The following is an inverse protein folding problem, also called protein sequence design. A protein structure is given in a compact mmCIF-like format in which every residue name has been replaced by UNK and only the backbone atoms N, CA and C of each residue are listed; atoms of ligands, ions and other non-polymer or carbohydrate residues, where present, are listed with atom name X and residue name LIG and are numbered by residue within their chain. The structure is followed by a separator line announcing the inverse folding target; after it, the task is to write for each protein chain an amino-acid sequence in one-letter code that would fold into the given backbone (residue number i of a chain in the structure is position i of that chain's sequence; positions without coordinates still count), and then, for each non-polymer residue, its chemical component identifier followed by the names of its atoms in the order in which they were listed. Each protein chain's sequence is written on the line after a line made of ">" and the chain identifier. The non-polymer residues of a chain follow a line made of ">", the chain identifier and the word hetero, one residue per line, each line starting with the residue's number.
data_IF_274477060849
#
_entry.id   IF_274477060849
#
_cell.length_a   1.000
_cell.length_b   1.000
_cell.length_c   1.000
_cell.angle_alpha   90.00
_cell.angle_beta   90.00
_cell.angle_gamma   90.00
#
_symmetry.space_group_name_H-M   'P 1'
#
loop_
_entity.id
_entity.type
_entity.pdbx_description
1 polymer ?
#
# COMPACT_ATOMS: atom_id res chain seq x y z
N UNK A 1 -6.86 -2.60 -6.12
CA UNK A 1 -6.70 -2.37 -4.63
C UNK A 1 -8.02 -3.09 -4.21
N UNK A 2 -7.51 -3.34 -2.73
CA UNK A 2 -8.58 -3.90 -1.60
C UNK A 2 -8.69 -3.56 -0.30
N UNK A 3 -9.63 -3.40 0.61
CA UNK A 3 -9.89 -3.34 1.85
C UNK A 3 -10.50 -4.32 2.54
N UNK A 4 -10.00 -4.54 3.68
CA UNK A 4 -10.60 -6.16 4.36
C UNK A 4 -11.26 -5.34 5.69
N UNK A 5 -12.19 -5.48 6.47
CA UNK A 5 -12.76 -5.03 7.33
C UNK A 5 -13.80 -5.89 7.85
N UNK A 6 -13.74 -6.16 8.84
CA UNK A 6 -15.00 -7.34 9.80
C UNK A 6 -16.24 -7.78 9.08
N UNK A 7 -16.35 -8.33 9.24
CA UNK A 7 -17.85 -9.11 8.83
C UNK A 7 -18.92 -8.28 9.73
N UNK A 8 -19.94 -8.07 9.27
CA UNK A 8 -20.92 -7.07 10.39
C UNK A 8 -20.88 -6.07 10.87
N UNK A 9 -19.75 -4.94 10.70
CA UNK A 9 -19.54 -3.44 10.41
C UNK A 9 -20.12 -2.81 9.31
N UNK A 10 -21.29 -2.87 9.14
CA UNK A 10 -22.59 -2.43 7.76
C UNK A 10 -22.01 -0.80 8.19
N UNK A 11 -21.56 -0.12 9.22
CA UNK A 11 -21.34 1.18 9.49
C UNK A 11 -19.93 1.50 8.04
N UNK A 12 -19.07 0.99 8.81
CA UNK A 12 -17.77 1.26 8.06
C UNK A 12 -18.12 0.53 6.52
N UNK A 13 -18.65 -0.24 6.11
CA UNK A 13 -18.94 -1.03 4.82
C UNK A 13 -19.63 0.16 4.02
N UNK A 14 -21.07 0.73 4.52
CA UNK A 14 -21.65 2.07 3.91
C UNK A 14 -20.59 3.33 3.65
N UNK A 15 -19.69 3.45 4.65
CA UNK A 15 -18.70 4.57 4.33
C UNK A 15 -17.43 4.34 3.55
N UNK A 16 -17.00 3.38 3.74
CA UNK A 16 -15.71 2.65 2.39
C UNK A 16 -16.77 2.73 1.10
N UNK A 17 -18.46 2.01 1.00
CA UNK A 17 -19.09 2.52 -0.26
C UNK A 17 -19.50 3.73 -0.68
N UNK A 18 -19.31 4.86 0.30
CA UNK A 18 -19.34 6.11 -0.06
C UNK A 18 -18.19 6.50 -0.25
N UNK A 19 -17.21 6.82 0.35
CA UNK A 19 -15.98 7.19 0.26
C UNK A 19 -15.63 7.04 -0.90
N UNK A 20 -15.78 6.01 -1.61
CA UNK A 20 -15.41 5.22 -3.11
C UNK A 20 -16.50 4.89 -4.24
N UNK A 21 -17.62 6.02 -4.14
CA UNK A 21 -18.82 5.50 -5.21
C UNK A 21 -18.32 5.69 -6.87
N UNK A 22 -17.60 6.38 -7.32
CA UNK A 22 -17.02 7.14 -8.09
C UNK A 22 -16.12 5.94 -9.04
N UNK A 23 -16.18 4.55 -8.03
CA UNK A 23 -14.89 3.20 -8.26
C UNK A 23 -15.97 2.10 -8.15
N UNK A 24 -15.31 1.08 -9.23
CA UNK A 24 -16.51 -0.27 -9.34
C UNK A 24 -16.19 -1.02 -7.99
N UNK A 25 -16.83 -1.09 -6.94
CA UNK A 25 -16.90 -1.97 -6.27
C UNK A 25 -17.45 -3.28 -6.17
N UNK A 26 -16.26 -4.08 -5.56
CA UNK A 26 -16.78 -6.18 -5.50
C UNK A 26 -16.33 -5.89 -3.63
N UNK A 27 -17.12 -6.77 -3.60
CA UNK A 27 -17.36 -7.71 -2.55
C UNK A 27 -17.38 -8.71 -2.10
N UNK A 28 -16.29 -9.18 -1.54
CA UNK A 28 -15.71 -10.88 -1.27
C UNK A 28 -15.91 -11.19 0.32
N UNK A 29 -15.88 -12.01 0.67
CA UNK A 29 -16.20 -12.49 1.61
C UNK A 29 -14.81 -13.65 2.45
N UNK A 30 -14.63 -13.94 3.64
CA UNK A 30 -13.24 -14.06 3.66
C UNK A 30 -13.36 -14.89 4.97
N UNK A 31 -13.14 -16.22 5.40
CA UNK A 31 -12.89 -16.99 6.76
C UNK A 31 -11.45 -17.02 7.14
N UNK A 32 -10.70 -16.27 7.81
CA UNK A 32 -9.16 -16.50 8.78
C UNK A 32 -9.17 -17.45 9.83
N UNK A 33 -10.24 -18.49 9.76
CA UNK A 33 -9.69 -20.00 10.55
C UNK A 33 -9.65 -20.02 12.14
N UNK A 34 -8.96 -21.24 12.54
CA UNK A 34 -9.89 -21.86 13.40
C UNK A 34 -10.12 -21.21 14.51
N UNK A 35 -11.43 -20.82 14.67
CA UNK A 35 -12.29 -20.48 15.65
C UNK A 35 -13.56 -19.22 15.69
N UNK A 36 -13.84 -19.33 14.62
CA UNK A 36 -15.11 -19.03 14.34
C UNK A 36 -15.68 -17.32 14.76
N UNK A 37 -14.65 -16.74 15.02
CA UNK A 37 -14.90 -15.40 15.35
C UNK A 37 -14.52 -14.18 14.41
N UNK A 38 -13.66 -14.50 13.21
CA UNK A 38 -13.29 -12.94 12.31
C UNK A 38 -13.53 -14.06 10.69
N UNK A 39 -14.75 -13.63 10.34
CA UNK A 39 -15.02 -13.49 8.99
C UNK A 39 -14.60 -11.81 8.65
N UNK A 40 -14.31 -11.62 7.50
CA UNK A 40 -14.05 -10.45 7.08
C UNK A 40 -14.40 -10.44 5.68
N UNK A 41 -15.00 -8.88 5.58
CA UNK A 41 -15.99 -8.53 4.00
C UNK A 41 -14.00 -7.91 3.26
N UNK A 42 -13.89 -8.81 2.10
CA UNK A 42 -12.69 -7.73 1.37
C UNK A 42 -13.23 -6.58 -0.10
N UNK A 43 -13.14 -5.40 0.40
CA UNK A 43 -13.93 -4.54 -0.45
C UNK A 43 -12.78 -4.47 -1.09
N UNK A 44 -13.09 -5.00 -2.61
CA UNK A 44 -12.20 -4.72 -4.14
C UNK A 44 -12.61 -3.02 -4.70
N UNK A 45 -11.74 -2.43 -4.98
CA UNK A 45 -11.80 -0.95 -5.77
C UNK A 45 -11.28 -1.39 -6.56
N UNK A 46 -11.72 -1.16 -7.90
CA UNK A 46 -11.21 -1.12 -9.21
C UNK A 46 -11.47 -0.21 -9.73
N UNK A 47 -10.60 0.56 -10.27
CA UNK A 47 -10.27 1.73 -11.22
C UNK A 47 -9.95 1.15 -12.32
N UNK A 48 -10.22 2.42 -13.48
CA UNK A 48 -9.57 1.70 -14.70
C UNK A 48 -8.11 1.95 -14.59
N UNK A 49 -7.22 2.55 -14.20
CA UNK A 49 -5.95 2.83 -13.61
C UNK A 49 -5.71 1.32 -13.44
N UNK A 50 -6.35 0.95 -12.44
CA UNK A 50 -5.85 -0.40 -11.76
C UNK A 50 -5.65 -1.66 -13.00
N UNK A 51 -7.08 -1.56 -13.60
CA UNK A 51 -7.54 -2.38 -14.77
C UNK A 51 -6.32 -2.39 -16.09
N UNK A 52 -5.75 -1.30 -16.05
CA UNK A 52 -4.45 -0.98 -17.01
C UNK A 52 -3.21 -1.08 -16.58
N UNK A 53 -2.98 -1.47 -15.75
CA UNK A 53 -1.13 -1.75 -15.25
C UNK A 53 -0.55 0.00 -15.40
N UNK A 54 -1.32 0.72 -15.31
CA UNK A 54 -1.00 2.45 -16.08
C UNK A 54 0.28 2.57 -14.83
N UNK A 55 1.17 3.44 -15.54
CA UNK A 55 2.20 3.77 -14.40
C UNK A 55 1.65 5.39 -13.14
N UNK A 56 2.19 5.17 -12.19
CA UNK A 56 1.50 6.26 -11.50
C UNK A 56 1.92 7.23 -11.91
N UNK A 57 2.83 7.83 -12.97
CA UNK A 57 2.76 9.20 -13.60
C UNK A 57 1.39 9.65 -14.18
N UNK A 58 0.97 8.67 -14.95
CA UNK A 58 -0.17 8.63 -15.88
C UNK A 58 -1.64 8.88 -15.33
N UNK A 59 -1.52 9.00 -13.69
CA UNK A 59 -2.89 8.52 -13.09
C UNK A 59 -2.92 9.14 -11.50
N UNK A 60 -1.59 10.12 -11.70
CA UNK A 60 -1.64 10.63 -10.26
C UNK A 60 -2.87 11.23 -9.71
N UNK A 61 -3.06 12.05 -10.06
CA UNK A 61 -4.63 12.65 -9.39
C UNK A 61 -5.52 11.27 -8.50
N UNK A 62 -5.83 10.40 -9.87
CA UNK A 62 -6.42 9.33 -8.87
C UNK A 62 -5.87 8.32 -7.91
N UNK A 63 -4.25 8.13 -7.90
CA UNK A 63 -3.43 7.76 -6.66
C UNK A 63 -3.58 8.91 -5.57
N UNK A 64 -3.55 9.90 -5.83
CA UNK A 64 -3.99 10.91 -4.89
C UNK A 64 -4.99 10.68 -4.00
N UNK A 65 -6.32 11.21 -4.95
CA UNK A 65 -7.06 11.15 -4.69
C UNK A 65 -7.38 9.99 -3.25
N UNK A 66 -7.29 8.44 -3.87
CA UNK A 66 -7.69 7.42 -3.30
C UNK A 66 -6.58 7.88 -1.91
N UNK A 67 -5.54 8.40 -2.00
CA UNK A 67 -4.58 8.11 -0.39
C UNK A 67 -5.54 8.85 -0.31
N UNK A 68 -5.85 9.92 -0.11
CA UNK A 68 -6.54 10.69 0.79
C UNK A 68 -7.77 9.69 1.60
N UNK A 69 -8.43 9.16 0.50
CA UNK A 69 -9.67 8.26 1.09
C UNK A 69 -9.27 7.38 1.84
N UNK A 70 -8.16 6.56 1.38
CA UNK A 70 -7.31 5.58 2.66
C UNK A 70 -7.06 6.19 4.00
N UNK A 71 -5.89 7.03 3.83
CA UNK A 71 -5.93 7.82 5.10
C UNK A 71 -7.22 8.64 6.18
N UNK A 72 -8.15 8.49 5.18
CA UNK A 72 -9.24 8.97 6.36
C UNK A 72 -9.90 7.70 6.79
N UNK A 73 -10.27 6.67 6.16
CA UNK A 73 -10.03 5.25 6.85
C UNK A 73 -9.94 5.16 8.20
N UNK A 74 -8.25 4.93 7.86
CA UNK A 74 -7.72 4.93 8.98
C UNK A 74 -7.75 5.59 9.63
N UNK A 75 -7.94 6.93 9.96
CA UNK A 75 -8.23 8.10 10.96
C UNK A 75 -9.48 7.39 12.03
N UNK A 76 -10.36 6.40 12.08
CA UNK A 76 -11.12 6.11 12.84
C UNK A 76 -10.36 4.54 13.45
N UNK A 77 -9.70 4.68 14.66
CA UNK A 77 -8.92 3.41 15.30
C UNK A 77 -9.47 2.56 15.76
N UNK A 78 -11.00 2.68 15.49
CA UNK A 78 -12.05 2.06 16.55
C UNK A 78 -11.92 0.43 15.99
N UNK A 79 -11.24 0.20 15.01
CA UNK A 79 -12.06 -1.47 14.24
C UNK A 79 -10.81 -1.74 13.22
N UNK A 80 -10.44 -2.99 13.30
CA UNK A 80 -9.69 -3.75 12.28
C UNK A 80 -9.76 -3.56 11.38
N UNK A 81 -8.82 -3.07 10.51
CA UNK A 81 -8.84 -2.94 8.96
C UNK A 81 -7.77 -2.82 8.30
N UNK A 82 -7.96 -3.49 6.99
CA UNK A 82 -6.15 -3.73 6.71
C UNK A 82 -6.46 -3.90 4.79
N UNK A 83 -5.41 -3.13 4.14
CA UNK A 83 -4.89 -2.98 2.86
C UNK A 83 -4.08 -3.82 2.30
N UNK A 84 -4.19 -3.99 1.12
CA UNK A 84 -3.52 -4.15 0.42
C UNK A 84 -1.99 -3.42 -0.39
N UNK A 85 -1.13 -3.71 -1.48
CA UNK A 85 0.09 -3.25 -1.78
C UNK A 85 -0.58 -1.48 -2.56
N UNK A 86 -1.46 -1.89 -3.45
CA UNK A 86 -2.01 -0.88 -4.44
C UNK A 86 -2.67 0.24 -3.67
N UNK A 87 -3.61 -0.16 -1.95
CA UNK A 87 -3.54 0.75 -1.16
C UNK A 87 -2.77 1.35 -0.29
N UNK A 88 -1.30 0.84 -0.29
CA UNK A 88 0.01 1.24 0.60
C UNK A 88 0.46 1.90 -0.35
N UNK A 89 0.61 2.09 -1.58
CA UNK A 89 0.96 2.57 -2.57
C UNK A 89 0.80 3.99 -2.95
N UNK A 90 -1.15 4.33 -2.79
CA UNK A 90 -1.62 4.94 -2.75
C UNK A 90 -1.65 5.99 -1.37
N UNK A 91 -1.76 5.52 -0.31
CA UNK A 91 -1.34 6.08 0.94
C UNK A 91 0.12 6.50 0.66
N UNK A 92 1.29 5.65 -0.14
CA UNK A 92 2.53 6.95 0.17
C UNK A 92 2.41 8.17 -0.70
N UNK A 93 1.82 7.85 -2.00
CA UNK A 93 2.15 8.85 -2.78
C UNK A 93 1.39 10.05 -2.26
N UNK A 94 0.01 10.01 -1.53
CA UNK A 94 -0.37 11.10 -1.12
C UNK A 94 0.03 11.27 0.31
N UNK A 95 1.33 10.55 0.88
CA UNK A 95 2.02 11.22 1.96
C UNK A 95 3.66 12.46 1.44
N UNK A 96 4.32 11.77 0.63
CA UNK A 96 5.04 12.54 -0.77
C UNK A 96 4.75 13.57 -1.03
N UNK A 97 3.02 13.71 -1.58
CA UNK A 97 2.52 15.09 -1.96
C UNK A 97 2.11 15.90 -1.13
N UNK A 98 2.25 15.71 0.30
CA UNK A 98 1.98 16.53 0.88
C UNK A 98 3.07 17.44 1.77
N UNK A 99 4.86 16.43 1.37
CA UNK A 99 6.27 17.35 1.11
C UNK A 99 6.55 17.61 0.69
N UNK A 100 6.42 16.93 -0.85
CA UNK A 100 7.24 17.27 -2.14
C UNK A 100 5.97 17.94 -3.09
N UNK A 101 6.39 18.93 -3.98
CA UNK A 101 5.09 18.84 -5.28
C UNK A 101 5.78 17.73 -6.25
N UNK A 102 4.64 16.87 -6.03
CA UNK A 102 5.01 15.78 -7.34
C UNK A 102 4.97 16.43 -9.08
N UNK A 103 6.06 16.32 -9.73
CA UNK A 103 6.05 16.78 -11.41
C UNK A 103 5.87 15.03 -12.11
N UNK A 104 6.71 13.97 -11.09
CA UNK A 104 7.00 12.91 -11.88
C UNK A 104 7.60 12.20 -10.44
N UNK A 105 7.18 11.12 -10.72
CA UNK A 105 7.35 9.87 -9.61
C UNK A 105 7.16 8.32 -10.18
N UNK A 106 8.38 7.46 -9.37
CA UNK A 106 8.49 6.02 -10.10
C UNK A 106 8.69 5.35 -9.04
N UNK A 107 7.73 4.55 -8.95
CA UNK A 107 7.97 3.25 -7.96
C UNK A 107 9.38 2.11 -8.63
N UNK A 108 10.11 2.44 -7.51
CA UNK A 108 11.73 1.81 -8.76
C UNK A 108 11.91 0.43 -7.39
N UNK A 109 11.23 0.63 -6.34
CA UNK A 109 11.49 -1.19 -6.14
C UNK A 109 9.82 -0.89 -4.96
N UNK A 110 9.51 -2.53 -4.81
CA UNK A 110 8.61 -2.91 -4.30
C UNK A 110 8.52 -4.30 -3.51
N UNK A 111 8.48 -4.60 -2.27
CA UNK A 111 8.98 -5.69 -1.71
C UNK A 111 7.36 -5.80 -0.74
N UNK A 112 7.18 -6.91 -0.29
CA UNK A 112 6.19 -7.67 0.16
C UNK A 112 6.53 -8.59 1.98
N UNK A 113 7.03 -8.56 2.83
CA UNK A 113 7.55 -9.10 3.70
C UNK A 113 5.65 -9.83 4.13
N UNK A 114 5.80 -10.86 3.99
CA UNK A 114 4.75 -11.36 4.51
C UNK A 114 5.14 -12.45 5.98
N UNK A 115 3.94 -11.73 6.91
CA UNK A 115 4.24 -12.50 8.42
C UNK A 115 3.66 -14.09 8.72
N UNK A 116 4.60 -14.76 8.20
CA UNK A 116 4.14 -16.58 7.88
C UNK A 116 3.34 -16.69 9.45
N UNK A 117 3.24 -16.42 10.42
CA UNK A 117 2.91 -17.25 11.37
C UNK A 117 1.65 -17.16 11.04
N UNK A 118 0.50 -16.48 10.51
CA UNK A 118 -0.94 -16.78 10.37
C UNK A 118 -1.02 -17.35 8.61
N UNK A 119 -0.41 -18.03 8.13
CA UNK A 119 -0.83 -18.86 6.56
C UNK A 119 -2.15 -19.95 7.25
N UNK A 120 -3.56 -19.60 7.10
CA UNK A 120 -4.60 -20.04 7.39
C UNK A 120 -4.34 -20.88 5.65
N UNK A 121 -4.56 -22.74 5.85
CA UNK A 121 -3.77 -22.80 4.33
C UNK A 121 -5.05 -23.17 3.72
N UNK A 122 -6.07 -22.33 4.18
CA UNK A 122 -7.19 -22.73 3.02
C UNK A 122 -7.98 -21.51 2.03
N UNK A 123 -7.07 -20.46 2.27
CA UNK A 123 -6.91 -18.81 1.88
C UNK A 123 -6.91 -18.68 0.80
N UNK A 124 -7.64 -19.05 -0.52
CA UNK A 124 -7.42 -18.48 -1.39
C UNK A 124 -7.73 -17.29 -2.08
N UNK A 125 -7.43 -15.92 -1.11
CA UNK A 125 -7.49 -14.70 -1.19
C UNK A 125 -5.92 -14.19 -0.57
N UNK A 126 -5.04 -13.35 -1.33
CA UNK A 126 -3.84 -12.95 -1.37
C UNK A 126 -4.06 -11.62 -0.32
N UNK A 127 -4.50 -11.57 0.42
CA UNK A 127 -4.77 -10.88 1.41
C UNK A 127 -4.89 -11.15 3.03
N UNK A 128 -3.18 -10.72 3.40
CA UNK A 128 -2.66 -11.44 4.74
C UNK A 128 -2.75 -10.23 5.77
N UNK A 129 -3.40 -10.19 6.68
CA UNK A 129 -4.13 -9.04 7.38
C UNK A 129 -2.41 -8.06 8.45
N UNK A 130 -1.07 -9.14 7.91
CA UNK A 130 -0.11 -8.75 9.02
C UNK A 130 1.65 -7.78 7.99
N UNK A 131 1.15 -7.96 6.57
CA UNK A 131 2.45 -7.76 5.87
C UNK A 131 2.82 -6.33 6.10
N UNK A 132 4.21 -5.95 5.69
CA UNK A 132 4.68 -5.17 5.90
C UNK A 132 4.26 -4.88 3.77
N UNK A 133 4.55 -3.86 3.39
CA UNK A 133 5.00 -3.06 2.17
C UNK A 133 5.95 -2.29 2.22
N UNK A 134 7.53 -2.15 1.64
CA UNK A 134 8.50 -1.78 1.51
C UNK A 134 8.46 -0.96 -0.07
N UNK A 135 8.41 0.26 0.35
CA UNK A 135 8.02 0.77 -1.36
C UNK A 135 8.95 1.93 -1.40
N UNK A 136 10.03 1.87 -2.56
CA UNK A 136 10.79 3.00 -2.91
C UNK A 136 10.25 3.92 -3.64
N UNK A 137 10.34 5.06 -3.85
CA UNK A 137 9.91 6.15 -4.96
C UNK A 137 10.95 6.54 -5.04
N UNK A 138 11.01 7.30 -6.70
CA UNK A 138 11.87 8.07 -7.07
C UNK A 138 10.79 9.34 -7.46
N UNK A 139 11.17 10.69 -7.12
CA UNK A 139 10.27 11.83 -7.39
C UNK A 139 11.23 13.18 -7.90
N UNK A 140 10.51 13.43 -8.92
CA UNK A 140 11.47 14.83 -9.36
C UNK A 140 12.74 14.53 -9.89
N UNK A 141 13.35 13.53 -10.35
CA UNK A 141 15.03 13.40 -10.43
C UNK A 141 15.87 12.84 -9.52
N UNK A 142 15.58 13.42 -8.62
CA UNK A 142 17.14 13.28 -7.48
C UNK A 142 16.32 13.16 -5.67
N UNK A 143 14.95 13.15 -5.66
CA UNK A 143 14.37 12.56 -4.52
C UNK A 143 14.09 11.21 -4.33
N UNK A 144 14.48 10.89 -2.84
CA UNK A 144 14.33 9.54 -3.20
C UNK A 144 13.02 9.28 -1.43
N UNK A 145 12.11 8.42 -1.54
CA UNK A 145 11.22 8.37 -0.17
C UNK A 145 11.50 6.65 -0.15
N UNK A 146 12.01 6.13 1.12
CA UNK A 146 11.00 4.76 1.13
C UNK A 146 10.32 5.06 2.30
N UNK A 147 9.08 3.67 2.27
CA UNK A 147 8.05 3.56 2.91
C UNK A 147 8.07 1.88 3.59
N UNK A 148 7.78 2.28 4.95
CA UNK A 148 8.06 0.99 5.55
C UNK A 148 6.44 1.22 6.23
N UNK A 149 4.94 0.37 5.11
CA UNK A 149 3.98 0.46 5.65
C UNK A 149 3.18 -0.93 6.46
N UNK A 150 2.40 -1.34 7.19
CA UNK A 150 1.52 -2.11 7.97
C UNK A 150 0.45 -2.21 6.89
N UNK A 151 0.24 -3.60 6.65
CA UNK A 151 -1.44 -3.96 6.45
C UNK A 151 -2.85 -3.27 6.54
N UNK A 152 -2.38 -3.02 7.98
CA UNK A 152 -3.59 -2.29 9.15
C UNK A 152 -3.09 -0.60 8.94
N UNK A 153 -2.67 0.03 8.16
CA UNK A 153 -2.11 1.61 7.60
C UNK A 153 -1.36 2.13 8.58
N UNK A 154 -0.76 1.65 9.22
CA UNK A 154 0.36 1.72 9.79
C UNK A 154 1.48 2.19 9.20
N UNK A 155 1.86 3.50 8.90
CA UNK A 155 3.42 3.77 8.63
C UNK A 155 4.55 3.45 10.08
N UNK A 156 5.60 2.51 9.57
CA UNK A 156 6.33 2.04 10.60
C UNK A 156 7.81 2.97 10.66
N UNK A 157 8.27 3.02 9.28
CA UNK A 157 9.29 4.04 8.56
C UNK A 157 8.74 5.13 7.52
N UNK A 158 9.62 6.40 7.50
CA UNK A 158 9.41 7.09 6.15
C UNK A 158 10.86 7.56 6.93
N UNK A 159 11.24 7.25 5.45
CA UNK A 159 12.92 8.26 4.93
C UNK A 159 12.88 9.01 3.48
N UNK A 160 13.43 9.56 4.15
CA UNK A 160 13.88 11.31 2.82
C UNK A 160 15.70 11.37 2.55
N UNK A 161 15.96 11.17 1.46
CA UNK A 161 17.29 12.03 0.69
C UNK A 161 16.96 12.42 -0.29
N UNK A 162 17.87 13.13 -0.65
CA UNK A 162 18.01 14.01 -2.04
C UNK A 162 19.21 13.91 -2.17
N UNK A 163 19.57 14.42 -4.05
CA UNK A 163 21.04 14.91 -4.44
C UNK A 163 22.06 13.75 -4.35
N UNK A 164 21.90 12.29 -4.24
CA UNK A 164 22.18 11.04 -4.90
C UNK A 164 21.65 10.33 -5.58
N UNK A 165 22.40 9.57 -6.31
CA UNK A 165 21.54 8.92 -7.44
C UNK A 165 21.92 7.18 -6.65
N UNK A 166 21.05 6.90 -5.77
CA UNK A 166 21.08 5.56 -5.46
C UNK A 166 20.80 4.79 -6.58
N UNK A 167 22.14 3.69 -6.48
CA UNK A 167 22.56 2.78 -7.86
C UNK A 167 21.40 1.69 -7.56
N UNK A 168 20.32 1.70 -7.86
CA UNK A 168 18.90 0.03 -7.50
C UNK A 168 19.70 -1.17 -8.10
N UNK A 169 20.63 -1.29 -9.38
CA UNK A 169 21.57 -2.11 -9.77
C UNK A 169 23.11 -2.81 -8.61
N UNK A 170 23.04 -2.20 -8.30
CA UNK A 170 24.36 -2.53 -7.20
C UNK A 170 23.98 -3.61 -6.56
N UNK A 171 24.44 -4.65 -6.87
CA UNK A 171 24.59 -6.04 -6.16
C UNK A 171 24.81 -5.51 -4.32
N UNK A 172 23.80 -5.74 -3.46
CA UNK A 172 24.38 -4.97 -2.08
C UNK A 172 24.24 -6.42 -1.29
N UNK A 173 24.26 -7.66 -2.43
CA UNK A 173 24.86 -8.85 -1.34
C UNK A 173 25.98 -8.74 -1.17
N UNK A 174 26.42 -8.51 -2.31
CA UNK A 174 28.21 -8.37 -2.56
C UNK A 174 29.22 -7.64 -2.67
N UNK A 175 29.45 -7.47 -1.23
CA UNK A 175 30.43 -6.71 -0.78
C UNK A 175 31.70 -6.20 -1.76
N UNK A 176 32.21 -6.95 -2.76
CA UNK A 176 33.31 -6.77 -3.36
C UNK A 176 32.91 -5.80 -4.50
N UNK A 177 31.88 -5.60 -4.91
CA UNK A 177 30.82 -4.76 -5.72
C UNK A 177 31.23 -3.20 -5.37
N UNK A 178 30.89 -3.12 -4.05
CA UNK A 178 30.85 -1.63 -3.13
C UNK A 178 31.84 -0.63 -3.29
N UNK A 179 32.91 -0.66 -3.76
CA UNK A 179 33.93 -0.05 -3.46
C UNK A 179 34.25 1.65 -3.83
N UNK A 180 33.13 1.68 -4.46
CA UNK A 180 32.62 3.53 -4.78
C UNK A 180 31.57 4.12 -3.89
N UNK A 181 31.66 3.57 -3.11
CA UNK A 181 30.43 4.34 -1.88
C UNK A 181 31.21 4.49 -0.34
N UNK A 182 32.40 4.10 -0.34
CA UNK A 182 32.83 3.96 0.85
C UNK A 182 33.98 5.00 1.15
N UNK A 183 34.32 5.65 -0.24
CA UNK A 183 35.50 6.85 -0.35
C UNK A 183 35.17 8.00 -0.34
#
# INVERSE_FOLDING_TARGET
>A
MKIAVLEGDIKLIDKIKKDFENYEIKTDDADIGNGADLWITIIGIVSFVFLQGKKINENLDAWLEIGKKVNKLFKNKNKPMFIDKEAAISLAVNKISKKTKISNIDLIQESELIDKTMITKDFNINFNPYNYYILVFKVNHDEHFIFCIKSNGQIRLVDYFEGTEWNFNLDWENHNKRNDYYN
#
